data_IF_936960657115
#
_entry.id   IF_936960657115
#
_cell.length_a   1.000
_cell.length_b   1.000
_cell.length_c   1.000
_cell.angle_alpha   90.00
_cell.angle_beta   90.00
_cell.angle_gamma   90.00
#
_symmetry.space_group_name_H-M   'P 1'
#
loop_
_entity.id
_entity.type
_entity.pdbx_description
1 polymer ?
#
# COMPACT_ATOMS: atom_id res chain seq x y z
N UNK A 1 16.59 -29.38 -31.20
CA UNK A 1 15.15 -29.66 -30.92
C UNK A 1 14.86 -28.52 -31.94
N UNK A 2 14.05 -28.81 -32.37
CA UNK A 2 13.31 -27.75 -33.78
C UNK A 2 12.39 -26.75 -32.83
N UNK A 3 13.15 -25.39 -33.22
CA UNK A 3 12.64 -24.17 -32.25
C UNK A 3 11.07 -23.95 -32.53
N UNK A 4 10.07 -23.71 -31.89
CA UNK A 4 8.78 -23.28 -31.95
C UNK A 4 8.94 -21.83 -32.28
N UNK A 5 8.06 -21.56 -33.14
CA UNK A 5 7.79 -20.26 -33.50
C UNK A 5 7.80 -18.91 -32.63
N UNK A 6 8.09 -18.11 -32.97
CA UNK A 6 8.01 -16.84 -32.02
C UNK A 6 6.96 -16.79 -31.76
N UNK A 7 5.93 -16.63 -32.55
CA UNK A 7 4.41 -16.34 -32.58
C UNK A 7 3.34 -17.45 -31.95
N UNK A 8 4.19 -18.70 -32.16
CA UNK A 8 3.55 -19.12 -30.98
C UNK A 8 3.60 -19.44 -29.82
N UNK A 9 5.01 -19.10 -29.51
CA UNK A 9 4.88 -18.65 -28.05
C UNK A 9 4.83 -17.65 -27.54
N UNK A 10 4.23 -16.49 -28.51
CA UNK A 10 3.16 -15.88 -27.90
C UNK A 10 2.03 -15.44 -27.51
N UNK A 11 1.47 -16.29 -28.57
CA UNK A 11 -0.14 -16.89 -28.23
C UNK A 11 -0.12 -17.42 -27.26
N UNK A 12 0.67 -18.55 -26.73
CA UNK A 12 0.42 -19.26 -25.64
C UNK A 12 0.82 -18.22 -24.84
N UNK A 13 1.70 -17.57 -24.35
CA UNK A 13 2.17 -16.78 -23.07
C UNK A 13 0.53 -15.88 -23.12
N UNK A 14 0.32 -15.18 -24.47
CA UNK A 14 -1.35 -14.40 -24.00
C UNK A 14 -2.33 -15.52 -23.71
N UNK A 15 -2.76 -16.39 -24.17
CA UNK A 15 -3.53 -17.37 -23.79
C UNK A 15 -3.34 -18.21 -21.89
N UNK A 16 -2.37 -18.11 -21.52
CA UNK A 16 -1.95 -18.43 -20.36
C UNK A 16 -2.12 -16.84 -19.40
N UNK A 17 -1.90 -15.92 -20.12
CA UNK A 17 -2.58 -14.12 -19.38
C UNK A 17 -3.81 -13.86 -19.03
N UNK A 18 -4.34 -14.79 -20.38
CA UNK A 18 -5.56 -14.80 -20.31
C UNK A 18 -6.61 -15.63 -19.19
N UNK A 19 -5.70 -16.57 -18.31
CA UNK A 19 -6.32 -17.50 -17.36
C UNK A 19 -6.31 -18.75 -17.90
N UNK A 20 -5.76 -19.45 -19.07
CA UNK A 20 -5.71 -20.67 -19.51
C UNK A 20 -5.22 -21.36 -18.71
N UNK A 21 -5.22 -23.08 -18.12
CA UNK A 21 -4.81 -23.83 -17.58
C UNK A 21 -3.08 -24.16 -18.46
N UNK A 22 -2.16 -23.78 -17.40
CA UNK A 22 -0.72 -23.96 -18.32
C UNK A 22 -0.62 -25.55 -18.94
N UNK A 23 -1.31 -26.75 -18.49
CA UNK A 23 -1.38 -27.95 -18.62
C UNK A 23 -2.18 -28.38 -19.74
N UNK A 24 -3.24 -27.70 -19.86
CA UNK A 24 -4.27 -28.30 -20.90
C UNK A 24 -3.17 -27.20 -22.39
N UNK A 25 -2.60 -25.97 -22.23
CA UNK A 25 -2.02 -25.38 -23.53
C UNK A 25 -0.93 -26.72 -23.77
N UNK A 26 0.33 -26.47 -22.76
CA UNK A 26 0.92 -27.62 -22.75
C UNK A 26 0.73 -29.11 -23.58
N UNK A 27 -0.34 -29.68 -23.34
CA UNK A 27 -1.00 -30.93 -23.93
C UNK A 27 -1.23 -30.54 -25.05
N UNK A 28 -2.04 -29.41 -25.78
CA UNK A 28 -3.12 -28.48 -26.74
C UNK A 28 -1.65 -28.43 -28.27
N UNK A 29 -0.48 -27.86 -27.70
CA UNK A 29 0.69 -27.07 -28.23
C UNK A 29 1.81 -28.71 -28.29
N UNK A 30 1.54 -29.67 -27.89
CA UNK A 30 2.99 -30.34 -27.93
C UNK A 30 3.89 -29.87 -26.54
N UNK A 31 4.24 -29.34 -26.14
CA UNK A 31 4.91 -28.80 -25.41
C UNK A 31 5.20 -29.26 -23.79
N UNK A 32 6.62 -29.70 -23.23
CA UNK A 32 6.45 -29.33 -21.88
C UNK A 32 6.02 -28.29 -21.18
N UNK A 33 5.12 -28.35 -19.92
CA UNK A 33 5.10 -27.39 -18.62
C UNK A 33 6.16 -26.69 -18.56
N UNK A 34 6.86 -27.27 -18.41
CA UNK A 34 8.40 -26.40 -17.77
C UNK A 34 9.02 -25.43 -18.89
N UNK A 35 8.58 -25.86 -20.09
CA UNK A 35 9.03 -25.00 -21.38
C UNK A 35 8.11 -23.77 -21.05
N UNK A 36 6.78 -23.61 -20.59
CA UNK A 36 5.87 -22.32 -20.57
C UNK A 36 6.26 -21.45 -19.60
N UNK A 37 6.52 -22.50 -18.50
CA UNK A 37 6.63 -21.52 -16.82
C UNK A 37 8.49 -21.37 -17.25
N UNK A 38 9.00 -21.62 -18.12
CA UNK A 38 10.33 -20.53 -18.47
C UNK A 38 10.30 -19.54 -19.09
N UNK A 39 9.65 -19.59 -19.79
CA UNK A 39 8.90 -18.37 -20.96
C UNK A 39 8.18 -17.67 -19.89
N UNK A 40 7.54 -18.07 -18.95
CA UNK A 40 7.50 -16.88 -18.55
C UNK A 40 7.92 -16.25 -17.19
N UNK A 41 8.69 -16.93 -16.89
CA UNK A 41 10.12 -16.76 -15.70
C UNK A 41 10.60 -15.69 -16.02
N UNK A 42 11.11 -15.50 -17.84
CA UNK A 42 11.96 -14.86 -18.21
C UNK A 42 11.33 -13.55 -18.90
N UNK A 43 10.25 -13.60 -18.78
CA UNK A 43 8.98 -12.04 -19.19
C UNK A 43 8.98 -11.22 -17.60
N UNK A 44 9.46 -11.85 -16.48
CA UNK A 44 9.99 -11.18 -14.96
C UNK A 44 10.60 -9.72 -16.09
N UNK A 45 10.76 -8.85 -16.03
CA UNK A 45 11.41 -7.61 -16.30
C UNK A 45 12.00 -7.29 -15.47
N UNK A 46 11.24 -7.22 -13.82
CA UNK A 46 11.88 -6.48 -12.63
C UNK A 46 11.48 -7.38 -11.60
N UNK A 47 13.53 -7.95 -11.17
CA UNK A 47 12.80 -8.91 -10.10
C UNK A 47 13.45 -7.79 -9.23
N UNK A 48 12.05 -7.64 -8.66
CA UNK A 48 11.95 -6.71 -6.92
C UNK A 48 13.73 -6.99 -6.40
N UNK A 49 14.43 -6.45 -5.95
CA UNK A 49 15.26 -6.99 -4.92
C UNK A 49 15.26 -6.75 -3.61
N UNK A 50 15.46 -7.70 -2.89
CA UNK A 50 15.30 -7.81 -1.81
C UNK A 50 15.54 -7.08 -0.63
N UNK A 51 16.77 -5.83 -1.31
CA UNK A 51 17.16 -4.99 -0.55
C UNK A 51 16.05 -3.90 -1.15
N UNK A 52 15.62 -3.76 -1.99
CA UNK A 52 14.37 -2.62 -2.16
C UNK A 52 13.12 -2.78 -1.50
N UNK A 53 12.62 -4.21 -1.90
CA UNK A 53 11.95 -4.68 -0.72
C UNK A 53 11.61 -4.54 0.66
N UNK A 54 12.64 -4.92 1.37
CA UNK A 54 13.18 -4.46 2.60
C UNK A 54 13.25 -2.56 2.86
N UNK A 55 13.70 -2.12 1.90
CA UNK A 55 13.21 -0.53 1.79
C UNK A 55 12.23 0.17 1.70
N UNK A 56 11.49 -0.59 1.35
CA UNK A 56 9.90 -0.07 0.96
C UNK A 56 9.07 -0.55 2.43
N UNK A 57 9.64 -1.53 3.18
CA UNK A 57 8.87 -2.18 3.95
C UNK A 57 9.01 -1.23 5.56
N UNK A 58 10.38 -0.97 5.57
CA UNK A 58 10.64 0.45 6.58
C UNK A 58 9.95 1.33 6.50
N UNK A 59 10.10 2.15 5.15
CA UNK A 59 9.69 3.19 4.92
C UNK A 59 8.17 3.24 5.34
N UNK A 60 7.25 1.95 4.62
CA UNK A 60 5.80 2.33 4.92
C UNK A 60 5.34 1.94 6.69
N UNK A 61 6.73 0.92 7.19
CA UNK A 61 6.63 1.16 9.01
C UNK A 61 6.21 2.50 9.46
N UNK A 62 7.49 2.70 9.25
CA UNK A 62 8.02 4.57 9.94
C UNK A 62 6.56 5.52 9.33
N UNK A 63 5.86 5.17 7.99
CA UNK A 63 5.11 6.39 8.09
C UNK A 63 3.54 5.90 8.64
N UNK A 64 3.94 4.43 8.97
CA UNK A 64 2.46 4.35 9.75
C UNK A 64 2.32 4.46 11.50
N UNK A 65 3.63 4.79 11.85
CA UNK A 65 4.25 5.21 13.26
C UNK A 65 3.86 6.79 12.93
N UNK A 66 4.47 7.44 12.14
CA UNK A 66 4.22 9.02 12.57
C UNK A 66 2.42 9.42 12.19
N UNK A 67 2.12 8.32 11.09
CA UNK A 67 0.19 8.49 11.27
C UNK A 67 -0.43 8.14 12.97
N UNK A 68 0.27 7.51 12.97
CA UNK A 68 -0.14 6.66 14.48
C UNK A 68 -0.46 8.09 15.58
N UNK A 69 1.34 8.59 15.68
CA UNK A 69 1.28 9.97 16.48
C UNK A 69 0.20 10.90 16.21
N UNK A 70 0.28 11.45 14.37
CA UNK A 70 -0.57 12.71 14.23
C UNK A 70 -2.00 12.44 14.88
N UNK A 71 -2.49 11.04 14.25
CA UNK A 71 -3.87 11.03 15.03
C UNK A 71 -4.19 10.89 16.08
N UNK A 72 -3.42 10.52 17.17
CA UNK A 72 -3.52 10.72 18.60
C UNK A 72 -3.56 12.48 18.78
N UNK A 73 -2.44 13.46 18.02
CA UNK A 73 -2.56 14.01 18.20
C UNK A 73 -3.22 15.24 18.37
N UNK A 74 -4.04 14.89 16.92
CA UNK A 74 -5.14 15.16 16.67
C UNK A 74 -6.26 15.16 17.50
N UNK A 75 -6.80 14.27 17.61
CA UNK A 75 -7.81 13.99 18.88
C UNK A 75 -7.51 14.62 19.68
N UNK A 76 -6.62 14.76 20.44
CA UNK A 76 -6.13 15.17 22.26
C UNK A 76 -6.57 17.07 21.48
N UNK A 77 -6.50 17.92 20.34
CA UNK A 77 -6.76 19.29 20.47
C UNK A 77 -7.75 18.98 19.83
N UNK A 78 -8.87 18.46 19.16
CA UNK A 78 -10.08 18.23 19.00
C UNK A 78 -10.78 18.16 20.60
N UNK A 79 -10.65 17.39 21.28
CA UNK A 79 -11.26 17.18 22.63
C UNK A 79 -11.37 18.39 23.51
N UNK A 80 -9.80 19.11 23.27
CA UNK A 80 -9.01 19.96 24.17
C UNK A 80 -10.41 21.45 23.59
N UNK A 81 -10.75 21.80 21.99
CA UNK A 81 -11.12 22.90 21.60
C UNK A 81 -12.85 22.36 22.01
N UNK A 82 -13.34 21.09 21.74
CA UNK A 82 -14.85 21.11 22.15
C UNK A 82 -15.28 21.34 23.87
N UNK A 83 -14.07 20.90 24.80
CA UNK A 83 -14.21 21.08 26.30
C UNK A 83 -14.66 22.76 26.56
N UNK A 84 -13.37 23.49 25.75
CA UNK A 84 -13.29 24.83 25.68
C UNK A 84 -14.53 25.83 25.43
N UNK A 85 -14.70 25.08 24.28
CA UNK A 85 -16.07 25.72 23.89
C UNK A 85 -17.19 25.32 24.48
N UNK A 86 -17.79 24.32 25.39
CA UNK A 86 -18.38 24.22 26.17
C UNK A 86 -18.39 24.61 27.40
N UNK A 87 -16.76 24.84 27.84
CA UNK A 87 -16.96 25.70 29.00
C UNK A 87 -17.41 27.50 28.59
N UNK A 88 -17.34 28.26 27.75
CA UNK A 88 -17.55 29.35 27.31
C UNK A 88 -19.03 29.36 27.01
N UNK A 89 -19.79 28.21 26.16
CA UNK A 89 -21.09 28.03 26.77
C UNK A 89 -21.95 28.26 28.01
N UNK A 90 -21.33 27.79 28.84
CA UNK A 90 -21.46 27.27 30.58
C UNK A 90 -21.41 28.39 30.86
N UNK A 91 -20.06 29.75 30.75
CA UNK A 91 -19.91 30.35 31.95
C UNK A 91 -19.56 31.78 30.49
N UNK A 92 -20.40 32.25 30.39
CA UNK A 92 -20.78 33.46 28.75
C UNK A 92 -19.26 34.54 29.34
N UNK A 93 -19.50 35.31 31.00
CA UNK A 93 -18.83 36.20 31.68
C UNK A 93 -17.31 35.99 31.91
N UNK A 94 -16.75 34.65 31.44
CA UNK A 94 -15.30 34.69 32.15
C UNK A 94 -14.35 35.06 30.25
N UNK A 95 -13.53 35.69 30.26
CA UNK A 95 -12.46 36.12 29.31
C UNK A 95 -11.79 35.17 28.59
N UNK A 96 -11.90 35.01 27.34
CA UNK A 96 -11.35 34.44 26.71
C UNK A 96 -10.02 33.67 26.37
N UNK A 97 -9.21 34.96 27.37
CA UNK A 97 -7.94 34.82 27.48
C UNK A 97 -7.18 34.16 28.48
N UNK A 98 -8.41 34.51 30.00
CA UNK A 98 -7.92 33.73 30.91
C UNK A 98 -8.62 31.98 30.66
N UNK A 99 -9.73 32.08 30.22
CA UNK A 99 -9.43 30.58 29.83
C UNK A 99 -8.43 29.92 29.22
N UNK A 100 -7.84 30.47 28.35
CA UNK A 100 -6.65 30.28 26.72
C UNK A 100 -5.29 30.05 27.85
N UNK A 101 -5.02 30.89 29.37
CA UNK A 101 -3.94 30.76 30.21
C UNK A 101 -4.35 29.76 31.18
N UNK A 102 -5.37 29.10 31.62
CA UNK A 102 -5.94 27.98 32.58
C UNK A 102 -5.81 26.90 31.89
N UNK A 103 -6.05 27.06 30.71
CA UNK A 103 -6.14 25.39 29.95
C UNK A 103 -4.81 25.24 29.68
N UNK A 104 -3.86 26.44 29.50
CA UNK A 104 -2.20 26.12 29.21
C UNK A 104 -2.42 26.23 27.16
N UNK A 105 -3.08 27.23 26.82
CA UNK A 105 -3.42 27.34 25.59
C UNK A 105 -2.80 28.61 24.70
N UNK A 106 -2.59 29.50 25.76
CA UNK A 106 -1.99 30.72 25.72
C UNK A 106 -0.54 30.49 24.81
N UNK A 107 -0.26 31.10 24.45
CA UNK A 107 0.87 30.70 23.76
C UNK A 107 2.33 31.43 24.37
#
# INVERSE_FOLDING_TARGET
MAGISKDIKAEIIAKVKAGQKVADLAKAYGISTKTIYNWLRGQVKEQVSWREYKRVMKENQQLKQILGVLTLELEKLKKRTETSTLLLEALPHLDKTLLADALGISR
#
